data_IF_081588228950
#
_entry.id   IF_081588228950
#
_cell.length_a   1.000
_cell.length_b   1.000
_cell.length_c   1.000
_cell.angle_alpha   90.00
_cell.angle_beta   90.00
_cell.angle_gamma   90.00
#
_symmetry.space_group_name_H-M   'P 1'
#
loop_
_entity.id
_entity.type
_entity.pdbx_description
1 polymer ?
#
# COMPACT_ATOMS: atom_id res chain seq x y z
N UNK A 1 36.48 -44.65 -34.35
CA UNK A 1 35.92 -43.76 -34.76
C UNK A 1 34.54 -43.80 -34.56
N UNK A 2 34.24 -44.91 -34.54
CA UNK A 2 32.88 -45.51 -34.08
C UNK A 2 32.23 -44.93 -33.18
N UNK A 3 32.80 -44.78 -32.01
CA UNK A 3 32.51 -44.32 -30.65
C UNK A 3 32.44 -42.77 -30.50
N UNK A 4 33.15 -42.68 -31.14
CA UNK A 4 32.86 -40.67 -31.43
C UNK A 4 31.38 -40.59 -32.02
N UNK A 5 30.74 -41.28 -33.22
CA UNK A 5 30.06 -40.53 -33.67
C UNK A 5 29.06 -41.14 -32.95
N UNK A 6 29.11 -42.33 -32.47
CA UNK A 6 27.72 -42.89 -31.60
C UNK A 6 27.51 -41.56 -29.97
N UNK A 7 28.93 -41.44 -29.57
CA UNK A 7 28.65 -40.30 -28.28
C UNK A 7 28.63 -38.94 -28.34
N UNK A 8 28.49 -38.12 -29.64
CA UNK A 8 28.16 -36.87 -30.25
C UNK A 8 26.33 -36.85 -29.99
N UNK A 9 25.75 -37.87 -30.31
CA UNK A 9 24.11 -37.21 -30.59
C UNK A 9 23.94 -37.14 -28.92
N UNK A 10 24.91 -37.99 -28.43
CA UNK A 10 24.16 -38.72 -26.66
C UNK A 10 24.54 -37.30 -25.72
N UNK A 11 25.53 -36.64 -26.43
CA UNK A 11 26.62 -35.49 -25.53
C UNK A 11 25.46 -34.15 -25.98
N UNK A 12 24.84 -34.08 -27.14
CA UNK A 12 23.87 -33.17 -27.76
C UNK A 12 22.68 -33.09 -26.58
N UNK A 13 22.06 -34.06 -26.92
CA UNK A 13 20.72 -34.18 -25.92
C UNK A 13 20.94 -34.08 -24.40
N UNK A 14 21.75 -34.41 -23.89
CA UNK A 14 22.42 -33.99 -22.34
C UNK A 14 22.36 -32.40 -22.08
N UNK A 15 23.41 -32.14 -23.40
CA UNK A 15 23.89 -30.59 -23.26
C UNK A 15 22.03 -29.68 -23.73
N UNK A 16 21.43 -29.85 -24.19
CA UNK A 16 20.33 -29.49 -24.47
C UNK A 16 18.92 -29.74 -23.22
N UNK A 17 19.06 -30.87 -22.93
CA UNK A 17 18.39 -31.29 -21.54
C UNK A 17 18.61 -30.19 -20.80
N UNK A 18 19.94 -29.92 -20.29
CA UNK A 18 20.58 -28.84 -18.93
C UNK A 18 20.19 -27.47 -19.25
N UNK A 19 20.47 -27.25 -20.92
CA UNK A 19 20.42 -25.71 -21.09
C UNK A 19 18.68 -25.45 -20.99
N UNK A 20 17.63 -26.36 -21.35
CA UNK A 20 16.10 -26.22 -20.96
C UNK A 20 15.91 -26.03 -19.48
N UNK A 21 16.37 -27.11 -19.45
CA UNK A 21 16.07 -26.89 -17.44
C UNK A 21 16.90 -26.04 -17.02
N UNK A 22 18.07 -25.18 -17.21
CA UNK A 22 18.32 -23.74 -16.80
C UNK A 22 17.09 -22.43 -17.27
N UNK A 23 17.13 -22.66 -18.37
CA UNK A 23 16.36 -21.59 -19.38
C UNK A 23 14.67 -21.42 -18.10
N UNK A 24 14.11 -22.96 -18.32
CA UNK A 24 12.61 -23.06 -17.59
C UNK A 24 12.72 -21.96 -16.12
N UNK A 25 13.43 -22.96 -15.35
CA UNK A 25 14.06 -22.20 -14.35
C UNK A 25 14.09 -20.72 -14.05
N UNK A 26 15.09 -20.34 -15.11
CA UNK A 26 15.21 -18.96 -14.69
C UNK A 26 13.78 -18.28 -15.19
N UNK A 27 12.87 -18.89 -16.41
CA UNK A 27 12.08 -17.94 -16.57
C UNK A 27 10.98 -18.30 -15.18
N UNK A 28 10.93 -19.21 -14.71
CA UNK A 28 10.35 -19.93 -13.52
C UNK A 28 9.90 -18.62 -12.56
N UNK A 29 11.58 -18.49 -12.30
CA UNK A 29 11.89 -17.22 -11.45
C UNK A 29 11.53 -15.31 -11.59
N UNK A 30 11.36 -15.41 -13.07
CA UNK A 30 11.21 -14.24 -13.59
C UNK A 30 9.61 -13.94 -13.03
N UNK A 31 8.73 -15.14 -13.53
CA UNK A 31 7.26 -14.85 -13.23
C UNK A 31 7.07 -14.92 -11.76
N UNK A 32 7.96 -15.91 -11.38
CA UNK A 32 7.54 -15.11 -9.54
C UNK A 32 7.55 -13.95 -9.30
N UNK A 33 8.97 -13.73 -9.73
CA UNK A 33 9.20 -11.92 -9.08
C UNK A 33 8.11 -11.13 -9.48
N UNK A 34 7.84 -11.68 -11.19
CA UNK A 34 6.69 -10.22 -11.59
C UNK A 34 5.42 -10.49 -10.86
N UNK A 35 4.72 -11.43 -9.91
CA UNK A 35 3.60 -11.64 -9.77
C UNK A 35 3.84 -11.15 -8.00
N UNK A 36 5.00 -11.08 -7.28
CA UNK A 36 5.35 -10.61 -6.11
C UNK A 36 5.35 -9.00 -6.11
N UNK A 37 6.09 -8.18 -7.69
CA UNK A 37 6.52 -7.24 -7.66
C UNK A 37 4.80 -6.76 -7.79
N UNK A 38 4.24 -7.06 -8.34
CA UNK A 38 2.16 -6.82 -8.66
C UNK A 38 1.75 -6.16 -7.33
N UNK A 39 1.73 -7.92 -6.14
CA UNK A 39 1.29 -7.47 -5.19
C UNK A 39 2.11 -6.71 -4.28
N UNK A 40 3.44 -6.66 -4.08
CA UNK A 40 3.97 -5.48 -3.43
C UNK A 40 3.72 -4.20 -4.08
N UNK A 41 3.02 -4.03 -4.92
CA UNK A 41 2.67 -2.03 -5.51
C UNK A 41 1.23 -2.08 -4.98
N UNK A 42 0.29 -3.13 -5.52
CA UNK A 42 -1.11 -3.03 -4.74
C UNK A 42 -1.27 -2.93 -3.08
N UNK A 43 -0.63 -3.61 -2.76
CA UNK A 43 -0.29 -3.66 -1.27
C UNK A 43 0.87 -2.33 -0.50
N UNK A 44 1.31 -1.81 -1.30
CA UNK A 44 1.77 -0.08 -0.79
C UNK A 44 0.51 0.31 -1.26
N UNK A 45 -0.17 0.74 -2.32
CA UNK A 45 -1.12 1.28 -2.16
C UNK A 45 -2.01 1.47 -1.32
N UNK A 46 -2.77 0.27 -1.20
CA UNK A 46 -3.83 -0.11 0.16
C UNK A 46 -3.09 0.44 1.78
N UNK A 47 -1.74 -0.02 1.70
CA UNK A 47 -0.81 0.54 2.65
C UNK A 47 -1.12 2.42 2.96
N UNK A 48 -0.89 2.86 1.73
CA UNK A 48 -0.50 4.63 1.36
C UNK A 48 -2.04 4.79 1.44
N UNK A 49 -3.26 4.14 1.09
CA UNK A 49 -4.38 4.92 1.49
C UNK A 49 -5.24 4.73 3.22
N UNK A 50 -4.95 4.17 3.80
CA UNK A 50 -4.67 3.88 5.46
C UNK A 50 -3.84 4.62 6.05
N UNK A 51 -2.45 4.69 5.73
CA UNK A 51 -1.89 5.52 6.31
C UNK A 51 -2.05 7.17 5.97
N UNK A 52 -2.14 7.31 4.94
CA UNK A 52 -2.62 8.69 4.27
C UNK A 52 -3.78 9.79 4.79
N UNK A 53 -4.96 8.63 5.14
CA UNK A 53 -6.16 9.73 5.33
C UNK A 53 -5.90 10.27 7.03
N UNK A 54 -5.27 9.54 7.79
CA UNK A 54 -4.40 9.79 9.26
C UNK A 54 -3.63 10.79 9.43
N UNK A 55 -2.47 10.93 8.35
CA UNK A 55 -1.51 12.51 8.57
C UNK A 55 -2.66 13.32 8.04
N UNK A 56 -3.20 13.31 6.91
CA UNK A 56 -4.10 14.67 6.50
C UNK A 56 -5.02 15.15 7.63
N UNK A 57 -5.57 14.50 8.16
CA UNK A 57 -6.58 14.47 9.34
C UNK A 57 -5.64 15.07 10.44
N UNK A 58 -4.96 14.54 10.78
CA UNK A 58 -3.40 14.72 12.29
C UNK A 58 -3.30 16.16 11.37
N UNK A 59 -3.22 16.67 10.80
CA UNK A 59 -1.91 18.33 10.00
C UNK A 59 -3.40 18.86 10.04
N UNK A 60 -4.13 18.85 9.37
CA UNK A 60 -5.61 19.40 9.80
C UNK A 60 -6.15 19.96 11.44
N UNK A 61 -6.15 19.11 12.26
CA UNK A 61 -6.30 19.44 13.16
C UNK A 61 -5.07 20.51 13.83
N UNK A 62 -4.60 20.43 13.59
CA UNK A 62 -2.93 20.64 14.54
C UNK A 62 -2.66 22.06 13.52
N UNK A 63 -3.00 22.20 12.62
CA UNK A 63 -3.07 23.82 11.95
C UNK A 63 -3.89 24.56 11.83
N UNK A 64 -5.26 23.91 11.62
CA UNK A 64 -6.17 24.30 12.15
C UNK A 64 -7.41 24.56 12.78
N UNK A 65 -6.62 23.85 14.20
CA UNK A 65 -7.64 23.45 15.17
C UNK A 65 -8.62 23.44 15.28
N UNK A 66 -8.93 22.25 13.88
CA UNK A 66 -10.27 21.84 13.74
C UNK A 66 -11.01 20.46 14.91
N UNK A 67 -12.07 20.81 15.10
CA UNK A 67 -12.72 20.10 16.59
C UNK A 67 -12.90 18.24 15.89
N UNK A 68 -12.39 17.76 17.19
CA UNK A 68 -12.58 16.04 16.66
C UNK A 68 -13.56 15.92 16.09
N UNK A 69 -14.82 16.39 16.02
CA UNK A 69 -16.18 16.16 15.41
C UNK A 69 -15.77 16.24 13.56
N UNK A 70 -14.88 17.35 13.70
CA UNK A 70 -14.85 17.17 12.11
C UNK A 70 -13.91 16.36 11.37
N UNK A 71 -13.16 15.50 12.30
CA UNK A 71 -12.76 14.45 11.82
C UNK A 71 -13.08 13.16 10.83
N UNK A 72 -14.42 13.12 11.19
CA UNK A 72 -15.53 11.84 10.18
C UNK A 72 -15.38 12.50 8.92
N UNK A 73 -16.48 13.77 8.74
CA UNK A 73 -16.35 14.55 7.67
C UNK A 73 -15.47 14.91 6.86
N UNK A 74 -13.77 14.99 7.27
CA UNK A 74 -12.96 14.86 6.36
C UNK A 74 -12.22 14.04 5.76
N UNK A 75 -12.71 12.82 6.51
CA UNK A 75 -12.40 11.30 5.88
C UNK A 75 -13.52 10.73 5.37
N UNK A 76 -14.20 11.38 5.10
CA UNK A 76 -15.41 11.39 4.12
C UNK A 76 -15.24 12.46 2.78
N UNK A 77 -14.68 13.31 3.35
CA UNK A 77 -14.46 14.29 1.97
C UNK A 77 -13.21 13.62 1.21
N UNK A 78 -12.27 13.01 1.92
CA UNK A 78 -10.98 12.40 1.20
C UNK A 78 -11.27 11.46 0.35
N UNK A 79 -12.09 10.21 1.12
CA UNK A 79 -12.98 9.08 -0.10
C UNK A 79 -13.38 9.59 -1.36
N UNK A 80 -14.11 10.55 -0.69
CA UNK A 80 -14.84 11.04 -2.06
C UNK A 80 -14.06 12.14 -2.97
N UNK A 81 -13.15 12.65 -3.17
CA UNK A 81 -12.14 12.87 -3.51
C UNK A 81 -10.99 11.87 -4.15
N UNK A 82 -11.36 10.80 -3.45
CA UNK A 82 -10.18 9.68 -4.16
C UNK A 82 -10.94 8.19 -3.68
N UNK A 83 -11.84 7.92 -4.53
CA UNK A 83 -12.90 6.87 -4.12
C UNK A 83 -11.91 5.87 -4.17
N UNK A 84 -12.70 4.69 -3.37
CA UNK A 84 -12.03 3.45 -3.29
C UNK A 84 -12.01 2.81 -5.08
N UNK A 85 -10.94 3.20 -5.82
CA UNK A 85 -10.66 2.32 -6.54
C UNK A 85 -11.37 0.45 -6.62
N UNK A 86 -12.60 0.73 -7.46
CA UNK A 86 -12.52 -1.12 -7.23
C UNK A 86 -12.18 -2.24 -7.83
N UNK A 87 -11.32 -1.24 -8.92
CA UNK A 87 -10.52 -2.18 -9.55
C UNK A 87 -9.48 -2.14 -8.60
N UNK A 88 -8.78 -1.15 -7.53
CA UNK A 88 -7.38 -2.22 -7.00
C UNK A 88 -7.47 -3.26 -6.07
N UNK A 89 -8.95 -3.09 -5.42
CA UNK A 89 -9.42 -4.00 -4.50
C UNK A 89 -9.36 -5.84 -5.22
N UNK A 90 -9.73 -5.25 -6.89
CA UNK A 90 -9.46 -6.20 -7.80
C UNK A 90 -8.51 -6.71 -8.42
N UNK A 91 -7.00 -5.88 -8.77
CA UNK A 91 -5.97 -5.80 -8.45
C UNK A 91 -5.53 -6.86 -7.43
N UNK A 92 -5.67 -5.87 -6.83
CA UNK A 92 -4.84 -6.52 -5.31
C UNK A 92 -5.11 -7.80 -5.51
N UNK A 93 -6.71 -8.70 -4.63
CA UNK A 93 -7.12 -9.91 -5.00
C UNK A 93 -6.50 -11.00 -6.17
N UNK A 94 -7.01 -10.64 -7.36
CA UNK A 94 -5.43 -11.48 -8.68
C UNK A 94 -4.73 -11.48 -8.22
N UNK A 95 -4.10 -10.12 -7.70
CA UNK A 95 -2.30 -10.33 -7.30
C UNK A 95 -1.99 -11.62 -6.13
N UNK A 96 -2.60 -11.45 -5.37
CA UNK A 96 -3.17 -12.57 -4.31
C UNK A 96 -3.47 -14.04 -4.51
N UNK A 97 -4.31 -13.96 -5.99
CA UNK A 97 -4.37 -15.49 -6.17
C UNK A 97 -3.74 -15.43 -6.94
N UNK A 98 -2.80 -15.30 -7.75
CA UNK A 98 -1.89 -15.33 -7.98
C UNK A 98 -0.56 -15.94 -8.00
N UNK A 99 -0.28 -15.37 -5.94
CA UNK A 99 0.52 -15.62 -4.68
C UNK A 99 0.62 -16.77 -4.46
N UNK A 100 -0.91 -17.30 -4.34
CA UNK A 100 -1.21 -18.76 -3.41
C UNK A 100 -0.78 -19.63 -4.60
N UNK A 101 -0.64 -19.39 -5.82
CA UNK A 101 0.12 -20.81 -6.40
C UNK A 101 1.30 -21.20 -5.88
N UNK A 102 2.47 -19.97 -5.38
CA UNK A 102 3.60 -20.14 -5.18
C UNK A 102 3.91 -20.40 -3.54
N UNK A 103 3.32 -19.26 -2.74
CA UNK A 103 3.08 -19.05 -1.85
C UNK A 103 1.98 -18.67 -0.89
N UNK A 104 1.13 -19.82 -0.74
CA UNK A 104 -0.57 -20.26 -0.23
C UNK A 104 -0.47 -19.72 1.15
N UNK A 105 0.70 -19.89 2.32
CA UNK A 105 0.47 -19.36 3.66
C UNK A 105 0.55 -17.67 3.51
N UNK A 106 1.77 -16.97 2.23
CA UNK A 106 1.98 -15.45 2.90
C UNK A 106 0.11 -15.15 1.73
N UNK A 107 -0.14 -15.86 0.95
CA UNK A 107 -1.14 -15.05 0.52
C UNK A 107 -2.50 -15.31 1.29
N UNK A 108 -2.79 -16.13 1.99
CA UNK A 108 -3.51 -15.95 3.41
C UNK A 108 -4.03 -15.39 4.19
N UNK A 109 -2.63 -14.83 4.42
CA UNK A 109 -2.28 -13.62 5.24
C UNK A 109 -2.80 -11.92 4.64
N UNK A 110 -1.86 -12.02 3.53
CA UNK A 110 -2.80 -11.16 2.52
C UNK A 110 -4.16 -10.82 2.51
N UNK A 111 -4.81 -12.31 2.14
CA UNK A 111 -6.18 -12.10 2.03
C UNK A 111 -6.99 -11.08 3.11
N UNK A 112 -6.40 -11.80 4.16
CA UNK A 112 -7.13 -11.36 5.51
C UNK A 112 -7.28 -9.63 5.51
N UNK A 113 -5.95 -8.77 4.66
CA UNK A 113 -5.26 -7.27 4.78
C UNK A 113 -6.42 -6.86 4.05
N UNK A 114 -7.06 -7.86 2.47
CA UNK A 114 -7.63 -7.25 1.71
C UNK A 114 -9.10 -6.60 1.91
N UNK A 115 -10.19 -6.93 2.74
CA UNK A 115 -11.11 -6.61 3.88
C UNK A 115 -11.06 -5.20 4.32
N UNK A 116 -9.62 -5.49 4.70
CA UNK A 116 -9.52 -3.90 5.45
C UNK A 116 -10.60 -2.47 4.71
N UNK A 117 -10.52 -1.89 3.93
CA UNK A 117 -10.90 -0.40 3.06
C UNK A 117 -12.35 -0.75 3.58
N UNK A 118 -12.89 -2.08 2.55
CA UNK A 118 -14.29 -2.56 2.79
C UNK A 118 -14.90 -2.43 4.14
N UNK A 119 -14.29 -2.87 5.22
CA UNK A 119 -14.87 -2.94 6.18
C UNK A 119 -14.80 -1.70 7.17
N UNK A 120 -14.13 -0.73 6.71
CA UNK A 120 -13.94 0.84 7.20
C UNK A 120 -15.02 1.51 6.87
N UNK A 121 -14.99 1.13 5.06
CA UNK A 121 -16.24 1.80 4.07
C UNK A 121 -17.43 1.51 4.55
N UNK A 122 -17.60 0.05 5.37
CA UNK A 122 -19.28 -0.23 5.56
C UNK A 122 -19.13 0.30 6.92
N UNK A 123 -18.29 0.42 7.64
CA UNK A 123 -18.60 1.17 9.13
C UNK A 123 -18.85 2.43 8.92
N UNK A 124 -18.64 3.16 7.67
CA UNK A 124 -18.31 4.27 7.90
C UNK A 124 -20.14 4.52 7.25
N UNK A 125 -20.78 3.70 6.02
CA UNK A 125 -21.82 3.81 5.43
C UNK A 125 -23.00 3.39 6.45
N UNK A 126 -22.78 2.64 7.52
CA UNK A 126 -23.68 2.10 8.97
C UNK A 126 -23.97 4.04 9.76
N UNK A 127 -22.96 4.16 9.64
CA UNK A 127 -22.48 5.64 11.38
C UNK A 127 -23.74 6.29 10.63
N UNK A 128 -23.21 6.91 9.16
CA UNK A 128 -23.98 7.44 8.56
C UNK A 128 -26.05 7.40 8.16
N UNK A 129 -25.75 6.36 8.27
CA UNK A 129 -27.08 5.44 7.95
C UNK A 129 -27.94 5.53 8.82
N UNK A 130 -27.44 4.87 9.82
CA UNK A 130 -28.25 4.69 11.29
C UNK A 130 -28.68 5.45 11.72
N UNK A 131 -27.73 7.42 11.69
CA UNK A 131 -27.99 7.73 13.06
C UNK A 131 -27.33 7.44 14.36
N UNK A 132 -26.60 6.65 13.97
CA UNK A 132 -25.37 6.20 15.29
C UNK A 132 -24.52 7.59 15.48
N UNK A 133 -24.41 7.26 16.88
CA UNK A 133 -22.88 8.31 17.44
C UNK A 133 -21.89 8.15 16.29
N UNK A 134 -21.41 8.76 16.08
CA UNK A 134 -20.51 9.53 15.31
C UNK A 134 -18.62 8.91 15.95
N UNK A 135 -18.95 9.63 16.87
CA UNK A 135 -17.63 9.58 17.97
C UNK A 135 -17.33 7.94 18.64
N UNK A 136 -18.35 7.68 18.85
CA UNK A 136 -17.88 5.93 18.38
C UNK A 136 -17.40 4.86 17.92
N UNK A 137 -18.11 5.49 16.32
CA UNK A 137 -17.77 5.17 14.69
C UNK A 137 -16.20 5.30 14.47
N UNK A 138 -15.96 6.68 15.00
CA UNK A 138 -14.72 7.22 14.81
C UNK A 138 -13.65 6.32 16.30
N UNK A 139 -14.06 6.24 17.26
CA UNK A 139 -13.42 5.69 17.83
C UNK A 139 -12.52 4.40 18.07
N UNK A 140 -13.50 3.50 17.33
CA UNK A 140 -13.38 2.21 16.39
C UNK A 140 -12.42 2.17 15.49
N UNK A 141 -13.22 3.33 14.46
CA UNK A 141 -12.18 3.36 12.89
C UNK A 141 -10.65 3.32 13.61
N UNK A 142 -10.07 4.63 14.58
CA UNK A 142 -9.23 4.67 14.97
C UNK A 142 -8.10 3.48 15.04
N UNK A 143 -9.11 2.25 16.32
CA UNK A 143 -8.90 1.23 16.91
C UNK A 143 -8.29 0.29 16.07
N UNK A 144 -9.15 0.35 14.59
CA UNK A 144 -9.22 -0.95 13.50
C UNK A 144 -7.87 -0.25 12.80
N UNK A 145 -7.45 0.85 12.91
CA UNK A 145 -6.40 1.38 11.88
C UNK A 145 -4.86 1.44 12.71
N UNK A 146 -5.03 1.61 14.03
CA UNK A 146 -4.06 1.01 15.14
C UNK A 146 -3.53 -0.28 15.10
N UNK A 147 -4.26 -1.01 14.94
CA UNK A 147 -4.01 -2.37 14.52
C UNK A 147 -3.81 -3.03 12.59
N UNK A 148 -4.50 -2.86 12.61
CA UNK A 148 -4.10 -2.39 11.10
C UNK A 148 -3.11 -2.13 10.24
N UNK A 149 -2.31 -1.12 10.83
CA UNK A 149 -1.23 -0.43 10.17
C UNK A 149 0.44 -1.09 9.92
N UNK A 150 0.31 -1.69 11.79
CA UNK A 150 1.71 -2.66 11.87
C UNK A 150 1.40 -4.09 10.82
N UNK A 151 0.28 -4.34 10.81
CA UNK A 151 0.08 -5.86 10.24
C UNK A 151 0.53 -5.67 8.28
N UNK A 152 -0.23 -4.50 8.30
CA UNK A 152 0.09 -4.28 6.94
C UNK A 152 1.68 -3.58 6.34
N UNK A 153 2.37 -2.90 7.59
CA UNK A 153 3.87 -2.84 7.85
C UNK A 153 4.93 -3.89 7.27
N UNK A 154 3.74 -5.06 8.42
CA UNK A 154 4.72 -6.40 8.11
C UNK A 154 4.91 -7.13 6.83
N UNK A 155 3.36 -6.91 6.52
CA UNK A 155 3.23 -7.75 4.98
C UNK A 155 4.25 -6.77 3.38
N UNK A 156 3.89 -5.62 4.24
CA UNK A 156 4.78 -5.47 2.61
C UNK A 156 5.93 -5.53 3.01
N UNK A 157 6.95 -5.73 4.06
CA UNK A 157 8.04 -5.80 4.34
C UNK A 157 8.46 -7.17 4.00
N UNK A 158 7.98 -7.85 4.57
CA UNK A 158 7.71 -9.90 4.27
C UNK A 158 7.85 -9.64 2.16
N UNK A 159 7.05 -9.46 1.96
CA UNK A 159 6.41 -9.25 0.46
C UNK A 159 7.60 -8.78 -0.17
N UNK A 160 8.17 -7.90 0.23
CA UNK A 160 9.10 -6.86 -0.52
C UNK A 160 10.69 -7.95 -0.21
N UNK A 161 10.71 -8.10 0.67
CA UNK A 161 11.79 -9.36 1.01
C UNK A 161 11.89 -10.89 -0.17
N UNK A 162 10.65 -11.38 0.05
CA UNK A 162 10.27 -12.48 -1.03
C UNK A 162 10.92 -12.33 -1.87
N UNK A 163 10.47 -11.03 -2.42
CA UNK A 163 10.64 -10.14 -3.75
C UNK A 163 12.61 -10.16 -4.14
N UNK A 164 13.40 -9.23 -3.54
CA UNK A 164 14.35 -9.11 -3.76
C UNK A 164 14.92 -8.57 -2.29
N UNK A 165 16.41 -8.72 -1.62
CA UNK A 165 17.02 -7.46 -0.49
C UNK A 165 16.71 -6.21 -0.62
N UNK A 166 17.01 -5.62 -2.49
CA UNK A 166 16.98 -4.55 -2.32
C UNK A 166 15.88 -3.79 -2.52
N UNK A 167 14.71 -4.67 -3.09
CA UNK A 167 13.00 -3.71 -2.70
C UNK A 167 13.01 -3.85 -0.91
N UNK A 168 13.25 -4.72 -0.62
CA UNK A 168 13.18 -4.85 1.01
C UNK A 168 13.63 -3.37 2.08
N UNK A 169 15.02 -3.38 1.41
CA UNK A 169 15.31 -2.39 2.17
C UNK A 169 14.66 -0.93 1.70
N UNK A 170 14.23 -0.66 -0.20
CA UNK A 170 13.49 0.39 -0.14
C UNK A 170 12.60 0.60 0.70
N UNK A 171 11.54 -0.64 0.91
CA UNK A 171 10.50 -0.30 0.82
C UNK A 171 10.57 -0.50 2.40
N UNK A 172 11.51 -1.15 3.12
CA UNK A 172 11.51 -0.79 4.72
C UNK A 172 12.24 0.83 5.33
N UNK A 173 12.40 1.26 4.52
CA UNK A 173 12.90 2.72 4.65
C UNK A 173 11.88 3.78 4.34
N UNK A 174 10.94 3.51 3.13
CA UNK A 174 9.86 4.45 2.77
C UNK A 174 8.43 4.36 3.94
N UNK A 175 8.14 2.90 4.84
CA UNK A 175 7.47 2.64 5.41
C UNK A 175 8.20 3.24 6.85
N UNK A 176 8.93 3.55 6.58
CA UNK A 176 9.39 4.42 7.99
C UNK A 176 9.33 5.98 7.80
N UNK A 177 9.57 6.31 6.54
CA UNK A 177 9.44 7.99 6.28
C UNK A 177 8.14 8.46 6.05
N UNK A 178 7.23 7.08 5.97
CA UNK A 178 5.72 7.23 5.77
C UNK A 178 5.10 8.09 6.62
N UNK A 179 5.62 8.01 7.86
CA UNK A 179 4.72 8.67 9.37
C UNK A 179 5.18 9.64 9.02
N UNK A 180 5.54 10.97 7.61
CA UNK A 180 5.32 12.09 7.79
C UNK A 180 4.98 12.73 6.07
N UNK A 181 4.38 13.90 6.12
CA UNK A 181 3.39 14.65 5.06
C UNK A 181 4.40 14.74 3.72
N UNK A 182 3.86 14.06 2.62
CA UNK A 182 4.94 14.43 1.06
C UNK A 182 5.43 16.19 1.38
N UNK A 183 6.38 16.88 0.88
CA UNK A 183 7.09 18.05 1.02
C UNK A 183 5.41 19.11 -0.02
N UNK A 184 5.03 18.38 -0.95
CA UNK A 184 4.03 19.00 -2.04
C UNK A 184 2.56 18.90 -1.10
N UNK A 185 2.24 18.21 -0.09
CA UNK A 185 1.21 18.36 0.65
C UNK A 185 1.44 19.57 2.08
N UNK A 186 2.66 19.25 2.31
CA UNK A 186 2.69 20.46 3.27
C UNK A 186 3.02 21.82 2.88
N UNK A 187 3.14 21.84 1.67
CA UNK A 187 3.54 23.21 0.72
C UNK A 187 1.97 23.64 0.04
N UNK A 188 1.39 22.27 0.59
CA UNK A 188 0.04 22.80 0.39
C UNK A 188 -0.75 23.59 1.22
N UNK A 189 -1.00 22.77 2.36
CA UNK A 189 -1.20 23.42 3.96
C UNK A 189 -0.41 24.74 4.69
N UNK A 190 0.56 25.12 4.23
CA UNK A 190 1.10 26.39 4.43
C UNK A 190 0.40 27.30 3.19
N UNK A 191 -0.05 27.43 2.23
CA UNK A 191 -0.83 28.23 1.34
C UNK A 191 -1.84 28.09 1.88
N UNK A 192 -2.44 27.38 2.31
CA UNK A 192 -3.77 27.17 2.59
C UNK A 192 -4.06 28.26 3.82
N UNK A 193 -3.01 27.68 4.81
CA UNK A 193 -2.82 28.56 6.17
C UNK A 193 -2.59 30.22 6.11
N UNK A 194 -1.78 30.63 4.77
CA UNK A 194 -1.66 31.96 4.51
C UNK A 194 -2.66 32.60 4.02
N UNK A 195 -3.83 31.66 3.62
CA UNK A 195 -5.02 32.45 3.29
C UNK A 195 -5.83 32.29 3.99
N UNK A 196 -5.70 32.13 4.93
CA UNK A 196 -7.12 31.87 5.94
C UNK A 196 -6.49 33.00 6.86
N UNK A 197 -5.04 33.01 6.97
CA UNK A 197 -4.87 34.19 7.67
C UNK A 197 -3.87 35.40 6.91
N UNK A 198 -4.85 36.31 6.09
CA UNK A 198 -4.38 37.38 5.40
C UNK A 198 -3.37 38.29 6.04
N UNK A 199 -3.96 38.73 7.47
CA UNK A 199 -3.72 39.84 7.96
C UNK A 199 -1.90 39.52 8.78
N UNK A 200 -1.24 38.40 8.87
CA UNK A 200 -0.20 37.96 8.89
C UNK A 200 0.71 38.56 7.95
N UNK A 201 0.30 39.11 7.07
CA UNK A 201 1.07 39.76 5.73
C UNK A 201 1.63 41.03 5.63
N UNK A 202 0.72 42.14 6.31
CA UNK A 202 0.68 43.39 6.39
C UNK A 202 1.78 43.28 7.25
N UNK A 203 2.92 44.00 6.98
CA UNK A 203 4.35 44.24 8.05
C UNK A 203 3.86 45.68 8.09
N UNK A 204 4.77 46.18 8.96
CA UNK A 204 4.41 47.77 9.17
C UNK A 204 4.72 48.28 8.09
N UNK A 205 4.05 48.97 7.40
CA UNK A 205 4.01 50.47 6.77
C UNK A 205 5.01 51.07 7.44
N UNK A 206 6.06 51.38 6.53
CA UNK A 206 7.55 51.69 6.67
C UNK A 206 6.72 53.64 7.65
N UNK A 207 6.45 54.02 8.40
CA UNK A 207 6.31 55.18 9.39
C UNK A 207 7.78 55.92 9.44
#
# INVERSE_FOLDING_TARGET
MEVLQTLGPLLGVVVGAMLTGIAAFLKARVERKRVLASALADLLEVRHRVVAADLVVKELRTRFGMSAAAAPLIRNMLDAVHPLDDALVGRYEKAVSLLAGVDPLQAFELRSKAAFPKVLSILRAQATGSGGDMALFEAFEVEIRSAATPSLNEAVTRLALSHSLRSWWKVRALVRKSATLPPDVTAFFERMQALANPQSKSGPSDA
#
